data_IF_996328706250
#
_entry.id   IF_996328706250
#
_cell.length_a   1.000
_cell.length_b   1.000
_cell.length_c   1.000
_cell.angle_alpha   90.00
_cell.angle_beta   90.00
_cell.angle_gamma   90.00
#
_symmetry.space_group_name_H-M   'P 1'
#
loop_
_entity.id
_entity.type
_entity.pdbx_description
1 polymer ?
#
# COMPACT_ATOMS: atom_id res chain seq x y z
N UNK A 1 46.01 12.96 21.99
CA UNK A 1 45.14 12.40 21.39
C UNK A 1 44.15 12.73 22.41
N UNK A 2 42.63 12.85 21.47
CA UNK A 2 41.73 13.40 22.52
C UNK A 2 40.49 13.50 21.38
N UNK A 3 40.42 12.99 20.73
CA UNK A 3 38.65 13.25 19.42
C UNK A 3 37.64 13.18 20.17
N UNK A 4 36.98 14.38 20.65
CA UNK A 4 35.76 14.32 20.97
C UNK A 4 34.72 13.89 19.96
N UNK A 5 34.92 12.63 19.18
CA UNK A 5 33.42 12.73 18.64
C UNK A 5 32.09 12.87 19.12
N UNK A 6 31.72 13.19 18.56
CA UNK A 6 30.19 13.13 18.50
C UNK A 6 29.37 12.09 18.59
N UNK A 7 29.43 10.89 19.02
CA UNK A 7 28.67 9.92 18.68
C UNK A 7 27.26 10.55 18.78
N UNK A 8 26.45 10.03 17.50
CA UNK A 8 25.06 10.69 17.42
C UNK A 8 24.77 12.03 18.17
N UNK A 9 24.55 12.58 16.51
CA UNK A 9 22.90 13.47 16.92
C UNK A 9 22.02 12.47 17.11
N UNK A 10 21.39 12.10 18.36
CA UNK A 10 19.88 11.96 18.32
C UNK A 10 18.75 13.33 17.84
N UNK A 11 18.17 13.44 16.49
CA UNK A 11 17.07 13.92 16.29
C UNK A 11 15.76 13.03 16.26
N UNK A 12 15.17 13.34 17.42
CA UNK A 12 13.89 14.19 18.04
C UNK A 12 12.74 13.22 17.50
N UNK A 13 11.86 12.98 18.90
CA UNK A 13 10.54 12.72 18.69
C UNK A 13 9.50 13.28 17.43
N UNK A 14 9.58 12.38 16.73
CA UNK A 14 8.98 12.57 15.48
C UNK A 14 7.99 11.49 15.90
N UNK A 15 6.49 12.55 15.86
CA UNK A 15 5.28 12.11 15.73
C UNK A 15 5.28 10.85 14.37
N UNK A 16 4.99 9.82 15.16
CA UNK A 16 5.14 8.15 14.79
C UNK A 16 4.26 8.21 13.35
N UNK A 17 4.63 8.76 12.26
CA UNK A 17 2.92 9.07 11.18
C UNK A 17 3.11 7.85 10.69
N UNK A 18 4.51 6.61 10.73
CA UNK A 18 4.04 5.57 9.93
C UNK A 18 3.80 3.98 11.00
N UNK A 19 3.17 4.58 12.26
CA UNK A 19 2.60 3.40 13.17
C UNK A 19 1.52 2.73 12.48
N UNK A 20 1.80 1.41 12.73
CA UNK A 20 0.62 0.56 12.73
C UNK A 20 -0.54 0.93 13.12
N UNK A 21 -1.75 1.13 12.74
CA UNK A 21 -3.05 1.53 13.37
C UNK A 21 -3.68 0.29 13.25
N UNK A 22 -3.48 -0.77 12.33
CA UNK A 22 -4.60 -1.82 12.47
C UNK A 22 -4.51 -2.94 12.25
N UNK A 23 -4.31 -4.38 12.77
CA UNK A 23 -3.76 -5.70 12.79
C UNK A 23 -4.83 -6.71 12.49
N UNK A 24 -5.10 -7.18 11.36
CA UNK A 24 -6.22 -8.18 10.85
C UNK A 24 -5.71 -9.70 10.57
N UNK A 25 -6.23 -10.66 10.93
CA UNK A 25 -5.66 -11.80 10.62
C UNK A 25 -7.16 -12.62 9.96
N UNK A 26 -6.48 -13.53 9.20
CA UNK A 26 -7.64 -14.43 8.51
C UNK A 26 -6.91 -15.71 8.77
N UNK A 27 -7.64 -16.95 8.82
CA UNK A 27 -7.12 -18.06 9.16
C UNK A 27 -6.15 -18.69 7.88
N UNK A 28 -5.38 -19.39 8.11
CA UNK A 28 -4.66 -20.00 6.41
C UNK A 28 -5.53 -20.86 6.05
N UNK A 29 -6.35 -21.83 6.80
CA UNK A 29 -7.03 -22.87 5.92
C UNK A 29 -8.33 -21.95 4.76
N UNK A 30 -8.66 -20.82 5.09
CA UNK A 30 -9.61 -19.71 4.15
C UNK A 30 -9.00 -19.19 3.77
N UNK A 31 -7.37 -19.12 3.23
CA UNK A 31 -6.79 -18.25 2.10
C UNK A 31 -6.88 -19.13 0.61
N UNK A 32 -7.29 -18.31 0.01
CA UNK A 32 -7.88 -18.72 -1.20
C UNK A 32 -6.61 -18.31 -2.40
N UNK A 33 -5.42 -17.84 -1.56
CA UNK A 33 -4.48 -17.11 -2.70
C UNK A 33 -4.27 -15.54 -3.21
N UNK A 34 -3.56 -14.86 -3.96
CA UNK A 34 -3.34 -13.87 -3.84
C UNK A 34 -3.61 -13.61 -5.75
N UNK A 35 -4.51 -12.58 -5.51
CA UNK A 35 -4.59 -11.82 -6.94
C UNK A 35 -3.39 -10.97 -6.98
N UNK A 36 -2.70 -11.06 -8.41
CA UNK A 36 -1.70 -9.71 -8.56
C UNK A 36 -2.47 -8.82 -9.51
N UNK A 37 -1.85 -7.42 -9.69
CA UNK A 37 -1.89 -6.46 -10.87
C UNK A 37 -0.99 -7.29 -12.15
N UNK A 38 -1.79 -6.76 -13.14
CA UNK A 38 -0.78 -7.93 -14.59
C UNK A 38 -0.02 -9.31 -14.15
N UNK A 39 0.10 -9.89 -15.35
CA UNK A 39 0.93 -11.01 -15.22
C UNK A 39 1.65 -11.71 -14.21
N UNK A 40 2.44 -10.16 -13.74
CA UNK A 40 3.43 -10.16 -12.90
C UNK A 40 3.27 -10.92 -11.51
N UNK A 41 3.51 -12.65 -11.60
CA UNK A 41 3.52 -12.91 -10.53
C UNK A 41 4.93 -12.93 -9.44
N UNK A 42 4.21 -12.21 -8.07
CA UNK A 42 4.80 -12.84 -6.93
C UNK A 42 6.48 -11.51 -7.20
N UNK A 43 6.58 -11.30 -8.31
CA UNK A 43 8.07 -10.03 -8.87
C UNK A 43 7.61 -9.05 -8.37
N UNK A 44 6.27 -8.29 -8.34
CA UNK A 44 6.49 -6.73 -8.19
C UNK A 44 6.11 -6.72 -5.93
N UNK A 45 5.79 -7.68 -5.96
CA UNK A 45 5.56 -7.54 -4.41
C UNK A 45 4.34 -6.49 -4.11
N UNK A 46 3.59 -6.75 -4.62
CA UNK A 46 2.04 -5.87 -4.96
C UNK A 46 0.80 -7.11 -5.08
N UNK A 47 -0.05 -6.49 -4.36
CA UNK A 47 -1.26 -7.53 -4.02
C UNK A 47 -2.33 -6.69 -4.32
N UNK A 48 -3.31 -7.26 -5.49
CA UNK A 48 -4.55 -6.03 -5.62
C UNK A 48 -5.90 -6.92 -4.76
N UNK A 49 -5.63 -8.47 -4.39
CA UNK A 49 -7.08 -8.67 -3.60
C UNK A 49 -6.25 -10.50 -2.79
N UNK A 50 -6.28 -10.21 -1.60
CA UNK A 50 -6.77 -11.65 -1.28
C UNK A 50 -7.66 -12.14 -1.32
N UNK A 51 -7.78 -13.35 -1.91
CA UNK A 51 -8.42 -14.25 -1.97
C UNK A 51 -8.93 -15.32 -1.03
N UNK A 52 -10.32 -15.56 -1.00
CA UNK A 52 -10.76 -15.66 0.66
C UNK A 52 -11.62 -16.97 0.36
N UNK A 53 -11.62 -18.37 1.20
CA UNK A 53 -12.69 -19.40 0.90
C UNK A 53 -14.10 -19.55 1.80
N UNK A 54 -14.65 -19.00 0.60
CA UNK A 54 -16.12 -18.53 1.45
C UNK A 54 -16.29 -17.35 2.36
N UNK A 55 -17.38 -17.59 3.20
CA UNK A 55 -17.51 -16.44 4.34
C UNK A 55 -16.59 -15.81 4.89
N UNK A 56 -15.48 -16.01 4.89
CA UNK A 56 -14.32 -16.17 6.07
C UNK A 56 -13.83 -14.93 6.62
N UNK A 57 -14.36 -14.57 7.56
CA UNK A 57 -14.40 -12.82 8.16
C UNK A 57 -12.80 -12.78 8.91
N UNK A 58 -12.11 -11.67 8.81
CA UNK A 58 -11.12 -11.32 9.29
C UNK A 58 -11.28 -11.05 10.97
N UNK A 59 -10.17 -11.50 11.87
CA UNK A 59 -10.09 -11.35 12.97
C UNK A 59 -9.19 -9.98 13.22
N UNK A 60 -9.74 -8.77 13.53
CA UNK A 60 -9.35 -7.50 14.17
C UNK A 60 -8.37 -7.69 15.43
N UNK A 61 -7.31 -7.61 15.66
CA UNK A 61 -6.31 -7.65 16.88
C UNK A 61 -6.06 -6.13 17.18
N UNK A 62 -6.53 -5.92 18.66
CA UNK A 62 -6.69 -4.46 19.08
C UNK A 62 -4.59 -4.15 19.25
N UNK A 63 -4.75 -3.16 17.78
CA UNK A 63 -3.55 -2.69 17.99
C UNK A 63 -3.11 -1.13 18.52
N UNK A 64 -2.97 -1.08 19.57
CA UNK A 64 -2.60 -0.08 20.50
C UNK A 64 -1.08 1.20 19.29
N UNK A 65 -1.11 1.81 19.69
CA UNK A 65 0.38 2.89 19.20
C UNK A 65 1.66 2.43 19.61
N UNK A 66 2.00 0.90 20.27
CA UNK A 66 2.60 0.36 20.37
C UNK A 66 3.35 -0.54 19.86
N UNK A 67 2.01 -0.89 18.80
CA UNK A 67 2.09 -2.06 17.52
C UNK A 67 3.52 -1.84 16.60
N UNK A 68 4.24 -2.77 16.52
CA UNK A 68 5.58 -2.56 15.95
C UNK A 68 5.48 -4.17 14.64
N UNK A 69 6.41 -3.54 13.96
CA UNK A 69 7.11 -4.47 12.67
C UNK A 69 8.30 -4.58 12.54
N UNK A 70 8.89 -5.98 12.51
CA UNK A 70 10.35 -5.91 12.12
C UNK A 70 10.27 -6.68 10.94
N UNK A 71 11.44 -7.10 9.88
CA UNK A 71 12.12 -7.82 8.99
C UNK A 71 13.40 -7.82 9.02
N UNK A 72 13.54 -9.60 9.02
CA UNK A 72 15.33 -9.48 9.47
C UNK A 72 15.37 -10.38 8.05
N UNK A 73 16.38 -10.94 7.14
CA UNK A 73 16.95 -11.24 5.90
C UNK A 73 17.70 -12.11 6.41
N UNK A 74 17.93 -13.28 6.81
CA UNK A 74 18.83 -14.93 7.16
C UNK A 74 19.17 -15.71 6.03
N UNK A 75 19.93 -15.88 5.49
CA UNK A 75 20.15 -16.83 4.64
C UNK A 75 19.61 -16.74 3.35
N UNK A 76 18.97 -15.86 2.42
CA UNK A 76 17.53 -15.75 1.78
C UNK A 76 16.28 -15.54 2.16
N UNK A 77 15.99 -16.15 3.39
CA UNK A 77 14.67 -16.53 4.09
C UNK A 77 14.40 -14.38 4.89
N UNK A 78 13.86 -14.03 4.76
CA UNK A 78 12.70 -13.32 5.30
C UNK A 78 12.08 -13.68 6.88
N UNK A 79 12.34 -12.91 8.08
CA UNK A 79 11.53 -13.48 9.38
C UNK A 79 10.62 -12.17 9.14
N UNK A 80 9.51 -12.17 9.44
CA UNK A 80 8.17 -11.14 9.52
C UNK A 80 7.82 -11.29 10.80
N UNK A 81 7.86 -10.09 11.57
CA UNK A 81 7.41 -10.10 13.21
C UNK A 81 6.62 -9.05 13.36
N UNK A 82 5.65 -8.99 13.74
CA UNK A 82 4.57 -7.85 14.31
C UNK A 82 4.19 -8.38 15.73
N UNK A 83 4.49 -6.85 16.60
CA UNK A 83 4.27 -7.29 18.18
C UNK A 83 3.39 -6.19 18.69
N UNK A 84 2.16 -6.30 18.82
CA UNK A 84 1.40 -5.35 20.05
C UNK A 84 1.27 -6.12 21.00
N UNK A 85 0.96 -5.10 22.00
CA UNK A 85 0.61 -5.00 23.44
C UNK A 85 -1.00 -5.26 23.59
N UNK A 86 -1.43 -5.70 24.04
CA UNK A 86 -2.93 -5.95 24.38
C UNK A 86 -3.26 -5.60 26.16
N UNK A 87 -3.93 -4.65 26.23
CA UNK A 87 -4.20 -4.17 27.83
C UNK A 87 -5.00 -4.76 28.43
N UNK A 88 -6.12 -5.60 27.61
CA UNK A 88 -7.54 -6.51 28.39
C UNK A 88 -6.58 -7.95 28.82
N UNK A 89 -6.71 -8.23 29.57
CA UNK A 89 -6.29 -9.52 30.34
C UNK A 89 -7.56 -10.11 30.82
N UNK A 90 -8.85 -10.59 29.84
CA UNK A 90 -9.97 -11.37 30.30
C UNK A 90 -9.81 -12.61 29.43
N UNK A 91 -10.74 -13.84 30.38
CA UNK A 91 -10.76 -14.94 30.31
C UNK A 91 -11.02 -15.15 28.85
N UNK A 92 -11.94 -14.51 28.23
CA UNK A 92 -12.55 -14.76 27.12
C UNK A 92 -11.17 -14.18 25.86
N UNK A 93 -10.54 -12.86 26.44
CA UNK A 93 -9.03 -13.01 25.44
C UNK A 93 -7.88 -13.90 25.35
N UNK A 94 -8.05 -14.26 26.84
CA UNK A 94 -6.88 -15.63 26.89
C UNK A 94 -7.32 -16.59 26.08
N UNK A 95 -8.22 -17.17 26.01
CA UNK A 95 -9.14 -17.91 25.29
C UNK A 95 -8.88 -18.30 23.53
N UNK A 96 -9.39 -16.99 23.42
CA UNK A 96 -9.22 -16.47 22.03
C UNK A 96 -7.50 -16.45 21.75
N UNK A 97 -6.79 -15.93 21.77
CA UNK A 97 -5.03 -15.97 22.14
C UNK A 97 -4.78 -17.52 22.07
N UNK A 98 -4.98 -18.15 22.87
CA UNK A 98 -4.82 -19.56 22.86
C UNK A 98 -5.26 -20.63 21.96
N UNK A 99 -6.36 -20.16 21.53
CA UNK A 99 -6.60 -20.68 20.07
C UNK A 99 -5.92 -20.13 18.86
N UNK A 100 -5.79 -19.37 19.23
CA UNK A 100 -4.79 -18.34 17.85
C UNK A 100 -3.38 -19.04 17.68
N UNK A 101 -2.68 -19.80 19.02
CA UNK A 101 -1.32 -20.19 19.26
C UNK A 101 -1.67 -21.67 18.29
N UNK A 102 -3.09 -22.37 17.84
CA UNK A 102 -2.65 -23.59 17.78
C UNK A 102 -3.07 -23.36 16.17
N UNK A 103 -3.49 -22.55 15.36
CA UNK A 103 -3.95 -22.29 13.99
C UNK A 103 -2.76 -21.01 13.43
N UNK A 104 -2.66 -20.91 12.08
CA UNK A 104 -1.98 -20.26 11.14
C UNK A 104 -2.85 -19.67 10.53
N UNK A 105 -1.96 -18.23 10.44
CA UNK A 105 -2.43 -17.35 9.87
C UNK A 105 -2.31 -15.97 9.00
N UNK A 106 -2.56 -15.86 7.54
CA UNK A 106 -2.64 -14.96 7.09
C UNK A 106 -2.51 -13.27 7.94
N UNK A 107 -1.67 -12.50 8.03
CA UNK A 107 -1.20 -11.37 8.53
C UNK A 107 -1.84 -10.18 7.68
N UNK A 108 -2.88 -9.32 7.78
CA UNK A 108 -2.89 -7.72 7.33
C UNK A 108 -2.75 -6.81 8.30
N UNK A 109 -1.95 -6.06 7.65
CA UNK A 109 -1.50 -4.71 8.75
C UNK A 109 -1.98 -3.32 8.02
N UNK A 110 -2.55 -2.57 8.61
CA UNK A 110 -2.40 -1.00 7.99
C UNK A 110 -1.49 0.13 8.81
N UNK A 111 -0.93 0.86 8.32
CA UNK A 111 -0.29 1.94 8.60
C UNK A 111 -0.82 2.99 8.72
N UNK A 112 -0.86 4.07 9.54
CA UNK A 112 -1.50 5.56 9.93
C UNK A 112 -1.18 6.14 8.85
N UNK A 113 -0.43 5.80 8.12
CA UNK A 113 -0.58 6.48 6.05
C UNK A 113 -1.12 5.68 5.49
N UNK A 114 -1.90 4.78 6.09
CA UNK A 114 -2.71 4.18 5.05
C UNK A 114 -2.91 3.15 3.88
N UNK A 115 -1.41 2.88 4.06
CA UNK A 115 -1.08 1.46 3.18
C UNK A 115 -1.37 0.63 4.28
N UNK A 116 -1.44 -1.05 2.82
CA UNK A 116 -1.81 -2.23 3.88
C UNK A 116 -0.86 -3.18 3.30
N UNK A 117 -0.05 -3.99 4.38
CA UNK A 117 0.69 -5.28 4.15
C UNK A 117 0.60 -6.38 4.64
N UNK A 118 0.87 -7.35 3.63
CA UNK A 118 0.38 -8.81 4.08
C UNK A 118 1.67 -9.51 4.42
N UNK A 119 1.42 -10.77 4.89
CA UNK A 119 3.05 -11.63 4.76
C UNK A 119 2.05 -12.83 5.62
N UNK A 120 2.63 -13.64 5.37
CA UNK A 120 2.69 -15.62 6.33
C UNK A 120 1.66 -16.63 5.04
N UNK A 121 1.90 -15.68 3.94
CA UNK A 121 0.68 -16.48 2.57
C UNK A 121 1.61 -18.06 2.25
N UNK A 122 2.93 -18.32 2.43
CA UNK A 122 3.71 -19.56 2.47
C UNK A 122 3.25 -20.56 3.25
N UNK A 123 3.38 -20.40 4.22
CA UNK A 123 2.99 -21.47 5.39
C UNK A 123 2.31 -20.93 6.84
N UNK A 124 2.01 -19.80 6.67
CA UNK A 124 1.13 -18.77 7.74
C UNK A 124 1.96 -18.21 9.18
N UNK A 125 1.70 -17.27 9.41
CA UNK A 125 2.22 -17.00 10.37
C UNK A 125 1.49 -17.80 11.29
N UNK A 126 2.63 -17.76 12.72
CA UNK A 126 2.41 -18.22 13.73
C UNK A 126 2.28 -17.09 14.99
N UNK A 127 1.26 -17.37 15.93
CA UNK A 127 0.88 -16.45 16.91
C UNK A 127 1.31 -16.96 18.38
N UNK A 128 2.12 -16.51 19.11
CA UNK A 128 2.93 -16.16 20.26
C UNK A 128 2.02 -15.32 21.08
N UNK A 129 2.03 -15.26 22.48
CA UNK A 129 1.50 -14.44 23.46
C UNK A 129 2.82 -14.62 24.92
N UNK A 130 2.58 -13.84 25.50
CA UNK A 130 3.30 -13.87 27.29
C UNK A 130 2.31 -12.32 27.63
N UNK A 131 1.99 -13.84 28.66
CA UNK A 131 0.78 -12.44 29.57
C UNK A 131 2.10 -11.89 30.54
N UNK A 132 2.47 -10.32 30.62
CA UNK A 132 2.88 -9.51 31.51
C UNK A 132 2.01 -8.56 32.64
N UNK A 133 2.70 -8.35 34.35
CA UNK A 133 2.04 -7.66 34.75
C UNK A 133 3.18 -6.90 35.47
N UNK A 134 4.46 -6.60 34.97
CA UNK A 134 5.67 -6.19 35.78
C UNK A 134 5.34 -4.62 35.46
N UNK A 135 4.84 -3.63 33.81
CA UNK A 135 5.06 -2.98 33.31
C UNK A 135 3.50 -2.52 33.24
N UNK A 136 2.51 -3.31 32.53
CA UNK A 136 1.74 -3.31 32.65
C UNK A 136 0.68 -4.08 32.55
N UNK A 137 -0.40 -4.42 33.23
CA UNK A 137 -1.00 -6.15 33.21
C UNK A 137 -2.09 -6.10 31.39
N UNK A 138 -1.64 -7.01 31.36
CA UNK A 138 -1.95 -7.05 29.87
C UNK A 138 -0.61 -8.44 28.85
N UNK A 139 -1.22 -8.43 27.49
CA UNK A 139 -0.69 -9.56 26.67
C UNK A 139 0.13 -9.06 25.88
N UNK A 140 1.62 -9.33 25.60
CA UNK A 140 2.30 -9.40 24.57
C UNK A 140 2.27 -9.92 23.74
N UNK A 141 1.72 -9.88 22.14
CA UNK A 141 0.93 -10.69 21.17
C UNK A 141 2.52 -10.51 20.19
N UNK A 142 2.99 -11.99 19.64
CA UNK A 142 3.95 -11.82 18.98
C UNK A 142 3.56 -12.30 17.79
N UNK A 143 3.51 -12.05 16.44
CA UNK A 143 3.27 -13.08 15.48
C UNK A 143 4.38 -13.09 14.04
N UNK A 144 4.75 -14.29 13.58
CA UNK A 144 5.82 -14.06 12.79
C UNK A 144 5.42 -15.12 11.58
N UNK A 145 6.37 -14.95 11.06
CA UNK A 145 6.01 -15.70 9.54
C UNK A 145 7.38 -15.71 9.08
N UNK A 146 8.12 -16.57 8.26
CA UNK A 146 9.18 -17.18 7.54
C UNK A 146 8.55 -16.98 6.60
N UNK A 147 9.50 -16.25 5.00
CA UNK A 147 9.17 -15.95 3.73
C UNK A 147 10.10 -16.21 2.73
N UNK A 148 10.26 -16.80 1.31
CA UNK A 148 11.70 -16.40 0.38
C UNK A 148 11.51 -14.80 -0.30
N UNK A 149 10.26 -14.28 0.09
CA UNK A 149 10.26 -12.43 -0.72
C UNK A 149 9.66 -11.52 0.36
N UNK A 150 10.09 -10.63 0.31
CA UNK A 150 9.97 -9.73 0.91
C UNK A 150 8.16 -9.12 1.33
N UNK A 151 8.11 -8.54 2.03
CA UNK A 151 6.88 -8.10 3.01
C UNK A 151 5.94 -7.83 1.82
N UNK A 152 4.73 -8.14 1.35
CA UNK A 152 4.09 -7.52 0.29
C UNK A 152 2.85 -6.59 0.73
N UNK A 153 2.84 -5.15 -0.40
CA UNK A 153 2.18 -4.36 0.08
C UNK A 153 0.69 -4.66 -0.79
N UNK A 154 -0.36 -4.35 -0.01
CA UNK A 154 -1.79 -4.69 -0.80
C UNK A 154 -2.34 -3.40 -1.21
N UNK A 155 -3.11 -3.63 -2.04
CA UNK A 155 -3.69 -2.31 -2.65
C UNK A 155 -5.25 -1.72 -1.37
N UNK A 156 -4.91 -1.09 -0.76
CA UNK A 156 -5.95 -0.24 0.07
C UNK A 156 -7.48 -0.59 -0.63
N UNK A 157 -8.11 -1.82 0.52
CA UNK A 157 -9.82 -2.00 0.61
C UNK A 157 -10.10 -0.60 0.97
N UNK A 158 -10.25 0.49 0.53
CA UNK A 158 -10.54 1.60 0.94
C UNK A 158 -12.46 1.60 1.70
N UNK A 159 -12.47 1.47 2.70
CA UNK A 159 -14.06 1.60 2.88
C UNK A 159 -14.71 2.38 3.54
N UNK A 160 -16.10 2.37 2.86
CA UNK A 160 -16.81 3.78 2.62
C UNK A 160 -16.65 4.23 1.08
N UNK A 161 -16.70 5.12 1.13
CA UNK A 161 -17.15 5.77 -0.40
C UNK A 161 -15.77 6.51 -1.07
N UNK A 162 -15.62 5.77 -2.00
CA UNK A 162 -14.51 6.43 -2.84
C UNK A 162 -14.27 6.74 -4.11
N UNK A 163 -13.51 7.40 -4.77
CA UNK A 163 -13.01 7.14 -6.39
C UNK A 163 -11.72 7.98 -6.07
N UNK A 164 -10.92 6.92 -6.73
CA UNK A 164 -9.59 7.23 -7.05
C UNK A 164 -8.66 6.44 -8.21
N UNK A 165 -7.24 7.52 -8.70
CA UNK A 165 -6.60 7.56 -9.94
C UNK A 165 -5.38 7.00 -9.58
N UNK A 166 -5.03 6.13 -9.91
CA UNK A 166 -3.32 5.68 -10.10
C UNK A 166 -2.71 5.96 -12.17
N UNK A 167 -1.72 6.10 -12.04
CA UNK A 167 -1.21 7.61 -11.44
C UNK A 167 -1.71 8.65 -11.93
N UNK A 168 -1.74 9.90 -10.77
CA UNK A 168 -2.45 10.77 -11.04
C UNK A 168 -2.16 11.60 -12.15
N UNK A 169 -0.93 11.25 -13.18
CA UNK A 169 -0.69 12.16 -14.00
C UNK A 169 0.17 10.94 -15.13
N UNK A 170 0.06 11.35 -16.61
CA UNK A 170 0.67 10.55 -17.83
C UNK A 170 1.08 11.86 -18.67
N UNK A 171 2.29 11.13 -19.29
CA UNK A 171 2.50 11.56 -20.76
C UNK A 171 2.60 10.48 -21.29
N UNK A 172 1.87 11.07 -22.48
CA UNK A 172 2.17 10.62 -24.00
C UNK A 172 3.35 11.23 -25.04
N UNK A 173 4.17 10.01 -25.60
CA UNK A 173 4.82 10.85 -26.54
C UNK A 173 4.35 10.46 -27.88
N UNK A 174 4.01 11.34 -28.92
CA UNK A 174 3.65 10.98 -29.96
C UNK A 174 4.61 10.45 -31.37
N UNK A 175 4.54 9.77 -32.06
CA UNK A 175 3.24 9.23 -32.79
C UNK A 175 2.16 8.65 -32.29
N UNK A 176 2.37 7.53 -31.39
CA UNK A 176 1.70 6.73 -31.18
C UNK A 176 1.87 5.47 -29.71
N UNK A 177 1.53 6.75 -28.53
CA UNK A 177 1.91 5.59 -27.15
C UNK A 177 0.89 5.57 -26.71
N UNK A 178 0.46 4.36 -25.98
CA UNK A 178 -0.48 4.09 -25.15
C UNK A 178 0.35 3.97 -23.56
N UNK A 179 -0.61 4.27 -22.80
CA UNK A 179 -0.45 4.34 -21.12
C UNK A 179 -2.09 4.12 -20.91
N UNK A 180 -1.72 3.48 -19.45
CA UNK A 180 -2.83 3.20 -18.66
C UNK A 180 -2.75 3.63 -17.36
N UNK A 181 -4.21 3.74 -16.82
CA UNK A 181 -4.24 4.51 -15.40
C UNK A 181 -5.43 3.03 -14.91
N UNK A 182 -5.29 3.23 -13.42
CA UNK A 182 -6.52 2.13 -12.82
C UNK A 182 -6.71 3.47 -11.75
N UNK A 183 -8.04 3.75 -12.11
CA UNK A 183 -9.36 4.52 -11.76
C UNK A 183 -10.05 2.93 -10.68
N UNK A 184 -10.05 3.14 -9.63
CA UNK A 184 -10.81 2.41 -8.43
C UNK A 184 -12.09 3.08 -7.66
N UNK A 185 -12.99 2.42 -7.73
CA UNK A 185 -14.19 3.42 -6.86
C UNK A 185 -15.19 2.21 -5.84
N UNK A 186 -15.67 2.91 -5.25
CA UNK A 186 -16.79 2.41 -4.42
C UNK A 186 -18.32 2.19 -4.74
N UNK A 187 -18.37 2.55 -6.20
CA UNK A 187 -20.06 2.99 -6.82
C UNK A 187 -19.61 3.03 -8.21
N UNK A 188 -20.27 2.50 -8.99
CA UNK A 188 -20.61 3.10 -10.49
C UNK A 188 -20.53 4.87 -10.74
N UNK A 189 -19.13 4.36 -11.50
CA UNK A 189 -18.79 5.97 -11.77
C UNK A 189 -18.41 6.08 -13.68
N UNK A 190 -18.07 7.60 -13.63
CA UNK A 190 -18.47 8.10 -15.08
C UNK A 190 -17.42 9.51 -15.16
N UNK A 191 -16.74 9.75 -16.31
CA UNK A 191 -16.18 10.79 -16.98
C UNK A 191 -16.94 12.04 -16.67
N UNK A 192 -16.58 12.34 -16.14
CA UNK A 192 -17.87 14.21 -16.52
C UNK A 192 -17.01 15.22 -17.10
N UNK A 193 -15.61 15.37 -17.32
CA UNK A 193 -14.93 16.09 -18.12
C UNK A 193 -14.13 15.75 -18.37
N UNK A 194 -13.06 15.93 -19.53
CA UNK A 194 -11.98 15.58 -20.15
C UNK A 194 -11.99 16.34 -21.44
N UNK A 195 -10.56 16.78 -21.74
CA UNK A 195 -10.24 17.09 -23.00
C UNK A 195 -9.87 15.82 -24.25
N UNK A 196 -11.17 15.32 -24.93
CA UNK A 196 -11.11 14.21 -25.41
C UNK A 196 -10.67 14.68 -26.90
N UNK A 197 -10.57 15.54 -27.61
CA UNK A 197 -9.97 15.96 -28.80
C UNK A 197 -8.53 15.37 -29.26
N UNK A 198 -7.60 15.28 -27.83
CA UNK A 198 -6.22 15.10 -27.81
C UNK A 198 -6.05 13.62 -27.34
N UNK A 199 -6.92 12.88 -26.71
CA UNK A 199 -6.60 11.81 -25.59
C UNK A 199 -7.74 11.14 -25.53
N UNK A 200 -7.70 9.87 -26.17
CA UNK A 200 -8.92 9.30 -26.62
C UNK A 200 -8.88 8.32 -24.92
N UNK A 201 -9.95 7.75 -24.24
CA UNK A 201 -10.04 6.86 -23.86
C UNK A 201 -11.09 5.05 -23.48
N UNK A 202 -10.32 4.03 -23.77
CA UNK A 202 -10.96 3.36 -24.03
C UNK A 202 -12.42 3.11 -23.05
N UNK A 203 -12.43 3.63 -22.32
CA UNK A 203 -13.08 3.19 -20.70
C UNK A 203 -13.83 4.81 -20.29
N UNK A 204 -14.70 5.46 -20.11
CA UNK A 204 -15.16 6.20 -19.59
C UNK A 204 -16.62 6.31 -18.85
N UNK A 205 -17.21 4.90 -18.17
CA UNK A 205 -17.73 4.51 -17.03
C UNK A 205 -17.79 3.14 -17.03
N UNK A 206 -17.79 2.65 -15.97
CA UNK A 206 -18.01 1.59 -14.83
C UNK A 206 -18.47 1.41 -13.86
N UNK A 207 -18.54 0.42 -13.35
CA UNK A 207 -19.45 -0.46 -11.99
C UNK A 207 -18.36 -0.22 -10.71
N UNK A 208 -19.00 -0.83 -9.37
CA UNK A 208 -17.40 -0.57 -8.14
C UNK A 208 -16.80 -1.50 -9.38
N UNK A 209 -15.32 -0.96 -8.18
CA UNK A 209 -14.16 -2.14 -8.21
C UNK A 209 -13.01 -1.42 -8.92
N UNK A 210 -12.55 -1.96 -9.25
CA UNK A 210 -10.61 -1.38 -10.21
C UNK A 210 -11.08 -1.69 -11.65
N UNK A 211 -10.79 -0.61 -12.40
CA UNK A 211 -10.99 -0.89 -13.57
C UNK A 211 -9.41 0.00 -14.49
N UNK A 212 -8.82 -1.02 -15.27
CA UNK A 212 -7.65 -0.36 -16.17
C UNK A 212 -8.21 0.40 -17.18
N UNK A 213 -8.06 1.26 -17.10
CA UNK A 213 -8.32 2.36 -18.27
C UNK A 213 -6.72 2.66 -19.67
N UNK A 214 -7.14 2.58 -20.65
CA UNK A 214 -6.46 2.66 -21.53
C UNK A 214 -6.31 3.89 -22.25
N UNK A 215 -5.06 4.86 -22.15
CA UNK A 215 -5.18 6.14 -22.69
C UNK A 215 -4.13 6.03 -23.88
N UNK A 216 -4.80 6.36 -25.31
CA UNK A 216 -4.18 6.48 -26.54
C UNK A 216 -4.43 8.29 -27.00
N UNK A 217 -3.05 8.32 -27.67
CA UNK A 217 -2.68 9.71 -28.37
C UNK A 217 -3.18 10.19 -29.02
N UNK A 218 -3.92 11.30 -29.65
CA UNK A 218 -4.24 11.32 -30.91
C UNK A 218 -3.82 12.68 -31.64
N UNK A 219 -3.83 13.55 -30.90
CA UNK A 219 -3.29 14.96 -31.13
C UNK A 219 -2.40 15.36 -29.82
N UNK A 220 -1.29 16.17 -30.35
CA UNK A 220 -0.76 17.23 -28.88
C UNK A 220 -1.95 18.02 -28.50
N UNK A 221 -1.79 17.86 -27.03
CA UNK A 221 -2.40 18.48 -26.25
C UNK A 221 -2.67 17.98 -24.72
N UNK A 222 -3.21 18.63 -24.07
CA UNK A 222 -3.38 18.08 -22.53
C UNK A 222 -3.91 19.03 -21.75
N UNK A 223 -4.54 17.72 -20.79
CA UNK A 223 -5.65 18.71 -19.62
C UNK A 223 -6.07 17.41 -18.57
N UNK A 224 -7.14 17.64 -18.04
CA UNK A 224 -7.26 17.08 -16.43
C UNK A 224 -9.13 16.47 -17.04
N UNK A 225 -8.87 14.87 -16.82
CA UNK A 225 -9.90 14.00 -16.46
C UNK A 225 -10.59 14.17 -15.54
N UNK A 226 -11.62 13.92 -15.40
CA UNK A 226 -12.41 13.93 -14.13
C UNK A 226 -13.82 13.33 -14.04
N UNK A 227 -13.15 12.14 -12.95
CA UNK A 227 -14.36 11.12 -13.05
C UNK A 227 -15.12 11.43 -11.69
N UNK A 228 -16.57 11.13 -11.74
CA UNK A 228 -17.21 10.97 -11.02
C UNK A 228 -17.58 9.94 -10.45
N UNK A 229 -18.11 9.23 -9.42
CA UNK A 229 -19.02 8.36 -8.80
C UNK A 229 -20.34 8.90 -8.30
N UNK A 230 -21.19 7.92 -8.17
CA UNK A 230 -22.56 8.12 -8.08
C UNK A 230 -22.90 8.40 -6.42
N UNK A 231 -21.94 8.63 -5.67
CA UNK A 231 -22.20 8.99 -4.31
C UNK A 231 -21.27 10.91 -4.48
N UNK A 232 -21.12 11.30 -5.31
CA UNK A 232 -20.70 12.84 -5.45
C UNK A 232 -19.31 12.90 -5.46
N UNK A 233 -18.58 11.73 -5.14
CA UNK A 233 -17.25 12.20 -4.68
C UNK A 233 -16.33 12.46 -6.63
N UNK A 234 -15.19 13.18 -6.34
CA UNK A 234 -14.39 12.86 -7.86
C UNK A 234 -13.04 12.62 -7.40
N UNK A 235 -12.50 12.21 -8.72
CA UNK A 235 -10.98 11.78 -8.69
C UNK A 235 -10.57 12.45 -10.18
N UNK A 236 -9.44 12.83 -10.00
CA UNK A 236 -8.87 13.53 -11.43
C UNK A 236 -7.80 13.20 -11.88
N UNK A 237 -7.03 13.33 -12.92
CA UNK A 237 -6.12 13.04 -13.48
C UNK A 237 -5.38 13.63 -14.85
N UNK A 238 -3.93 14.38 -14.54
CA UNK A 238 -3.95 14.91 -15.71
C UNK A 238 -3.27 14.01 -16.76
N UNK A 239 -3.50 14.48 -17.91
CA UNK A 239 -2.97 13.92 -19.35
C UNK A 239 -2.01 14.87 -20.59
N UNK A 240 -1.17 14.56 -20.68
CA UNK A 240 -0.47 15.17 -21.77
C UNK A 240 0.32 14.64 -23.06
N UNK A 241 -0.94 14.63 -23.97
CA UNK A 241 0.33 13.69 -25.23
C UNK A 241 1.61 15.21 -26.04
N UNK A 242 2.56 14.98 -26.31
CA UNK A 242 3.53 15.32 -26.87
C UNK A 242 4.02 15.20 -27.52
N UNK A 243 4.88 16.22 -28.62
CA UNK A 243 5.76 15.99 -29.71
C UNK A 243 6.99 16.06 -29.26
N UNK A 244 7.97 14.82 -29.32
CA UNK A 244 9.03 14.40 -28.58
C UNK A 244 9.00 15.08 -27.35
N UNK A 245 10.27 14.52 -26.54
CA UNK A 245 10.28 14.88 -24.97
C UNK A 245 10.89 16.74 -24.93
N UNK A 246 9.69 17.55 -24.32
CA UNK A 246 10.03 18.34 -23.52
C UNK A 246 10.91 18.04 -22.88
N UNK A 247 12.19 18.64 -22.29
CA UNK A 247 12.51 18.57 -21.05
C UNK A 247 11.50 18.58 -19.64
N UNK A 248 11.15 17.67 -19.42
CA UNK A 248 10.05 17.41 -17.66
C UNK A 248 11.27 17.46 -16.90
N UNK A 249 11.25 18.05 -16.23
CA UNK A 249 11.99 18.14 -14.76
C UNK A 249 10.51 17.84 -13.73
N UNK A 250 11.08 16.88 -13.42
CA UNK A 250 10.21 16.42 -12.40
C UNK A 250 10.57 16.67 -10.47
N UNK A 251 11.55 16.61 -10.84
CA UNK A 251 11.93 17.21 -9.06
C UNK A 251 13.57 18.34 -9.19
N UNK A 252 13.76 19.61 -8.27
CA UNK A 252 14.66 20.19 -8.26
C UNK A 252 15.03 20.90 -6.76
N UNK A 253 16.16 21.14 -6.51
CA UNK A 253 16.21 22.04 -5.09
C UNK A 253 16.82 23.13 -5.54
N UNK A 254 17.14 23.98 -4.91
CA UNK A 254 16.87 25.50 -5.42
C UNK A 254 18.26 25.59 -4.64
N UNK A 255 19.59 26.19 -4.81
CA UNK A 255 20.64 26.63 -3.94
C UNK A 255 20.59 28.05 -3.25
N UNK A 256 20.87 28.31 -2.74
CA UNK A 256 21.02 29.71 -1.70
C UNK A 256 21.32 30.59 -2.41
N UNK A 257 21.83 30.91 -3.79
CA UNK A 257 22.12 31.13 -4.50
C UNK A 257 21.36 31.72 -5.96
N UNK A 258 20.28 30.91 -5.85
CA UNK A 258 19.00 31.18 -7.06
C UNK A 258 19.58 30.66 -8.56
N UNK A 259 20.40 29.63 -8.36
CA UNK A 259 20.72 29.37 -9.59
C UNK A 259 20.19 27.53 -9.38
N UNK A 260 19.51 27.10 -10.20
CA UNK A 260 19.64 25.35 -10.87
C UNK A 260 20.58 24.96 -11.41
N UNK A 261 20.77 23.09 -10.51
CA UNK A 261 21.98 22.89 -11.22
C UNK A 261 21.21 21.48 -11.25
N UNK A 262 21.93 19.80 -12.12
CA UNK A 262 20.62 19.27 -12.46
C UNK A 262 22.23 18.47 -12.11
N UNK A 263 21.97 17.41 -11.83
CA UNK A 263 22.72 15.67 -11.08
C UNK A 263 21.37 14.42 -11.13
N UNK A 264 20.80 15.02 -12.50
CA UNK A 264 20.48 13.28 -12.66
C UNK A 264 20.57 12.84 -14.31
N UNK A 265 20.59 11.46 -14.66
CA UNK A 265 21.40 10.71 -15.75
C UNK A 265 20.39 11.36 -16.68
N UNK A 266 21.03 11.88 -17.99
CA UNK A 266 20.61 12.71 -19.29
C UNK A 266 20.53 11.16 -20.43
N UNK A 267 18.63 10.57 -20.23
CA UNK A 267 18.66 9.31 -21.20
C UNK A 267 17.83 9.78 -22.33
N UNK A 268 17.86 9.36 -23.56
CA UNK A 268 17.19 9.61 -24.72
C UNK A 268 15.57 9.08 -24.59
#
# INVERSE_FOLDING_TARGET
>A
MGKCRINSLVPNCGYNTEGIEAIRLLDFDDFGGFKFDFDGLYDSCYVSEVLQRGDSSYVDIAAPDSAKYSSTLNNGTYTHTVETFIGDLSASLASSLHLATKRRYIVLFRTKAGRYFVFGYEAGATVTYVNQTAEAVGSLVTISANSIYPLFEKVPVTPGRYITVVPTRIILEAPDTVERFVLTSSSPWQLISGPTRYITLDTTQGGAGSFQITVTGGRIGQGYFTFRNETGQTATIYIANISGRPWILEDGTWNMLGFWYDNGIWNF
#
